data_IF_276412313267
#
_entry.id   IF_276412313267
#
_cell.length_a   1.000
_cell.length_b   1.000
_cell.length_c   1.000
_cell.angle_alpha   90.00
_cell.angle_beta   90.00
_cell.angle_gamma   90.00
#
_symmetry.space_group_name_H-M   'P 1'
#
loop_
_entity.id
_entity.type
_entity.pdbx_description
1 polymer ?
#
# COMPACT_ATOMS: atom_id res chain seq x y z
N UNK A 1 -44.09 8.52 25.79
CA UNK A 1 -43.25 9.64 24.98
C UNK A 1 -42.07 9.82 25.18
N UNK A 2 -41.18 9.14 24.84
CA UNK A 2 -39.96 8.69 25.32
C UNK A 2 -39.42 10.22 25.17
N UNK A 3 -38.82 10.69 26.39
CA UNK A 3 -37.84 11.42 26.65
C UNK A 3 -36.34 11.13 26.27
N UNK A 4 -36.21 12.14 25.14
CA UNK A 4 -34.35 11.84 24.59
C UNK A 4 -34.14 12.39 25.63
N UNK A 5 -32.64 11.76 26.63
CA UNK A 5 -32.09 12.60 27.50
C UNK A 5 -30.85 12.82 26.67
N UNK A 6 -30.15 14.22 27.14
CA UNK A 6 -28.96 14.32 27.28
C UNK A 6 -27.68 13.26 26.91
N UNK A 7 -27.78 12.58 27.43
CA UNK A 7 -26.99 11.24 27.66
C UNK A 7 -27.58 10.58 26.58
N UNK A 8 -28.45 10.29 25.59
CA UNK A 8 -28.67 9.74 24.75
C UNK A 8 -28.25 10.36 23.26
N UNK A 9 -28.36 11.53 23.19
CA UNK A 9 -28.63 12.68 22.71
C UNK A 9 -26.39 12.07 22.53
N UNK A 10 -25.84 12.75 23.47
CA UNK A 10 -24.05 12.97 23.62
C UNK A 10 -24.04 11.14 23.32
N UNK A 11 -24.60 9.83 23.43
CA UNK A 11 -24.37 8.45 22.94
C UNK A 11 -24.25 8.69 21.66
N UNK A 12 -25.40 9.03 21.22
CA UNK A 12 -25.71 8.63 19.73
C UNK A 12 -24.34 9.82 18.48
N UNK A 13 -24.33 10.91 19.55
CA UNK A 13 -23.44 11.69 18.41
C UNK A 13 -21.80 10.43 18.75
N UNK A 14 -21.68 10.54 19.62
CA UNK A 14 -20.21 9.39 19.70
C UNK A 14 -20.41 8.39 18.51
N UNK A 15 -21.36 7.96 18.92
CA UNK A 15 -21.58 6.43 18.06
C UNK A 15 -21.88 6.95 16.40
N UNK A 16 -22.37 7.59 16.22
CA UNK A 16 -21.99 8.15 14.50
C UNK A 16 -21.14 8.90 14.29
N UNK A 17 -20.37 9.53 14.71
CA UNK A 17 -19.24 10.45 14.90
C UNK A 17 -17.78 9.68 14.88
N UNK A 18 -17.90 8.46 15.27
CA UNK A 18 -17.02 7.32 15.21
C UNK A 18 -17.12 6.32 14.26
N UNK A 19 -17.98 5.95 14.23
CA UNK A 19 -18.36 5.08 12.90
C UNK A 19 -18.26 6.04 11.22
N UNK A 20 -18.83 6.94 11.51
CA UNK A 20 -18.11 8.13 9.97
C UNK A 20 -17.07 7.97 9.50
N UNK A 21 -16.05 8.29 10.55
CA UNK A 21 -14.81 8.39 10.79
C UNK A 21 -14.11 6.66 9.77
N UNK A 22 -14.89 5.33 10.56
CA UNK A 22 -13.94 4.39 10.51
C UNK A 22 -14.29 3.95 8.69
N UNK A 23 -15.98 4.36 8.65
CA UNK A 23 -16.15 3.93 7.22
C UNK A 23 -15.49 5.00 6.25
N UNK A 24 -15.16 6.23 6.55
CA UNK A 24 -13.91 7.30 5.60
C UNK A 24 -12.71 6.42 5.27
N UNK A 25 -12.27 6.24 6.33
CA UNK A 25 -10.92 5.48 6.35
C UNK A 25 -11.11 4.06 5.86
N UNK A 26 -11.83 3.26 6.10
CA UNK A 26 -11.96 2.28 5.29
C UNK A 26 -12.25 2.61 3.74
N UNK A 27 -13.62 3.64 2.71
CA UNK A 27 -13.69 4.07 1.54
C UNK A 27 -12.21 4.34 1.11
N UNK A 28 -11.42 5.32 1.73
CA UNK A 28 -10.52 6.00 1.32
C UNK A 28 -9.21 4.69 1.15
N UNK A 29 -9.37 3.50 1.70
CA UNK A 29 -8.02 2.58 1.71
C UNK A 29 -8.19 1.62 0.38
N UNK A 30 -9.83 1.48 0.36
CA UNK A 30 -10.62 0.83 -0.89
C UNK A 30 -10.16 1.41 -2.08
N UNK A 31 -10.45 2.94 -2.59
CA UNK A 31 -10.79 3.45 -3.61
C UNK A 31 -9.35 3.50 -3.75
N UNK A 32 -8.18 3.69 -3.45
CA UNK A 32 -6.91 4.36 -3.66
C UNK A 32 -6.49 2.54 -4.29
N UNK A 33 -6.61 1.38 -3.88
CA UNK A 33 -6.34 0.07 -4.45
C UNK A 33 -6.81 -0.18 -5.34
N UNK A 34 -8.35 0.31 -5.84
CA UNK A 34 -8.91 0.02 -7.30
C UNK A 34 -7.94 0.67 -8.27
N UNK A 35 -7.95 1.83 -7.93
CA UNK A 35 -7.33 2.77 -9.42
C UNK A 35 -5.47 2.06 -9.94
N UNK A 36 -5.01 1.56 -8.72
CA UNK A 36 -3.25 1.13 -8.90
C UNK A 36 -3.38 0.17 -9.49
N UNK A 37 -4.72 -0.98 -9.46
CA UNK A 37 -4.62 -2.22 -9.93
C UNK A 37 -5.53 -1.76 -11.65
N UNK A 38 -6.25 -1.25 -11.94
CA UNK A 38 -6.56 -0.81 -13.07
C UNK A 38 -5.18 -0.12 -14.42
N UNK A 39 -4.95 0.87 -13.44
CA UNK A 39 -3.62 1.41 -14.17
C UNK A 39 -2.14 0.06 -14.65
N UNK A 40 -1.92 -0.59 -13.48
CA UNK A 40 -0.96 -1.97 -13.76
C UNK A 40 -1.75 -2.77 -14.91
N UNK A 41 -3.39 -2.78 -15.11
CA UNK A 41 -3.54 -3.89 -16.12
C UNK A 41 -3.51 -3.20 -17.27
N UNK A 42 -4.05 -2.06 -17.61
CA UNK A 42 -4.10 -0.98 -18.75
C UNK A 42 -2.57 -1.24 -19.09
N UNK A 43 -1.63 -1.05 -18.34
CA UNK A 43 -0.01 -1.12 -18.65
C UNK A 43 0.52 -2.46 -19.56
N UNK A 44 -0.32 -3.39 -18.71
CA UNK A 44 0.00 -4.56 -19.03
C UNK A 44 -0.36 -5.28 -20.85
N UNK A 45 -1.54 -4.83 -20.71
CA UNK A 45 -2.22 -4.91 -21.35
C UNK A 45 -2.05 -3.80 -23.00
N UNK A 46 -1.52 -2.91 -22.50
CA UNK A 46 -0.48 -1.90 -23.73
C UNK A 46 0.98 -2.70 -24.17
N UNK A 47 1.78 -3.62 -23.42
CA UNK A 47 2.31 -4.28 -24.08
C UNK A 47 2.41 -5.52 -24.55
N UNK A 48 1.04 -5.85 -24.35
CA UNK A 48 0.87 -7.46 -24.95
C UNK A 48 0.10 -6.92 -26.41
N UNK A 49 -0.97 -5.92 -26.20
CA UNK A 49 -1.23 -5.41 -27.72
C UNK A 49 -0.30 -4.62 -28.67
N UNK A 50 0.97 -4.25 -28.14
CA UNK A 50 2.62 -3.98 -28.89
C UNK A 50 2.97 -5.21 -29.58
N UNK A 51 2.66 -6.10 -28.65
CA UNK A 51 3.91 -7.59 -28.75
C UNK A 51 3.18 -8.29 -30.05
N UNK A 52 1.51 -8.40 -29.83
CA UNK A 52 0.84 -9.36 -30.98
C UNK A 52 0.70 -8.62 -31.60
N UNK A 53 0.96 -7.44 -32.10
CA UNK A 53 1.00 -6.33 -33.44
C UNK A 53 2.20 -6.41 -34.16
N UNK A 54 3.02 -7.09 -33.38
CA UNK A 54 4.74 -7.09 -34.28
C UNK A 54 5.19 -5.44 -34.08
N UNK A 55 4.73 -4.93 -32.66
CA UNK A 55 5.69 -3.44 -32.87
C UNK A 55 6.91 -3.78 -31.47
N UNK A 56 7.78 -3.34 -32.22
CA UNK A 56 8.89 -3.56 -31.35
C UNK A 56 9.43 -2.46 -30.43
N UNK A 57 8.90 -2.48 -28.98
CA UNK A 57 9.21 -1.91 -27.95
C UNK A 57 10.32 -1.52 -28.16
N UNK A 58 11.12 -0.38 -27.65
CA UNK A 58 12.56 -0.03 -27.25
C UNK A 58 12.55 0.40 -26.30
N UNK A 59 13.34 0.83 -25.59
CA UNK A 59 13.74 0.76 -24.00
C UNK A 59 13.26 2.55 -24.16
N UNK A 60 13.39 3.14 -25.07
CA UNK A 60 12.63 4.77 -24.91
C UNK A 60 11.34 4.79 -25.16
N UNK A 61 11.17 4.03 -25.97
CA UNK A 61 9.42 3.85 -26.00
C UNK A 61 8.68 3.38 -24.76
N UNK A 62 9.58 1.85 -24.06
CA UNK A 62 8.67 1.79 -22.36
C UNK A 62 8.42 2.55 -21.63
N UNK A 63 9.73 3.88 -21.40
CA UNK A 63 9.65 5.05 -20.90
C UNK A 63 9.07 5.50 -21.04
N UNK A 64 8.41 6.34 -21.80
CA UNK A 64 7.07 6.96 -22.56
C UNK A 64 6.17 5.62 -22.03
N UNK A 65 6.02 4.81 -22.09
CA UNK A 65 4.39 3.92 -22.07
C UNK A 65 4.53 4.11 -20.67
N UNK A 66 5.57 3.97 -19.47
CA UNK A 66 5.91 4.56 -18.14
C UNK A 66 4.84 5.40 -17.92
N UNK A 67 5.21 6.87 -18.42
CA UNK A 67 4.97 8.21 -18.38
C UNK A 67 3.50 8.61 -18.62
N UNK A 68 3.14 7.92 -19.56
CA UNK A 68 1.69 7.80 -20.34
C UNK A 68 0.72 7.04 -19.62
N UNK A 69 1.16 6.16 -19.31
CA UNK A 69 0.27 5.17 -18.06
C UNK A 69 0.56 5.66 -16.68
N UNK A 70 0.97 6.64 -16.10
CA UNK A 70 1.47 7.22 -15.26
C UNK A 70 1.57 5.92 -13.86
N UNK A 71 1.94 4.78 -14.09
CA UNK A 71 2.48 3.95 -12.81
C UNK A 71 3.77 4.29 -12.55
N UNK A 72 4.29 3.70 -11.39
CA UNK A 72 5.85 3.71 -11.15
C UNK A 72 6.43 3.09 -12.13
N UNK A 73 7.81 3.39 -12.09
CA UNK A 73 8.69 2.42 -12.83
C UNK A 73 9.22 0.94 -12.51
N UNK A 74 9.10 1.13 -10.90
CA UNK A 74 9.12 -0.30 -10.24
C UNK A 74 8.08 -1.26 -10.20
N UNK A 75 6.75 -0.42 -10.89
CA UNK A 75 5.81 -1.56 -10.71
C UNK A 75 5.70 -1.91 -12.65
N UNK A 76 6.33 -0.79 -13.33
CA UNK A 76 6.09 -1.36 -14.55
C UNK A 76 7.60 -2.38 -15.06
N UNK A 77 8.87 -2.60 -14.38
CA UNK A 77 9.51 -3.33 -14.41
C UNK A 77 8.91 -5.31 -13.72
N UNK A 78 8.44 -4.60 -12.86
CA UNK A 78 7.49 -6.04 -12.23
C UNK A 78 6.39 -6.69 -13.15
N UNK A 79 6.09 -5.52 -13.92
CA UNK A 79 5.22 -6.28 -15.11
C UNK A 79 5.35 -6.69 -16.22
N UNK A 80 7.19 -6.00 -16.08
CA UNK A 80 7.58 -6.86 -17.48
C UNK A 80 8.59 -8.25 -17.11
N UNK A 81 8.69 -8.16 -15.76
CA UNK A 81 9.04 -9.23 -15.33
C UNK A 81 8.08 -10.32 -14.96
N UNK A 82 6.97 -10.26 -14.56
CA UNK A 82 5.94 -11.02 -14.64
C UNK A 82 5.48 -11.61 -15.97
N UNK A 83 5.55 -10.84 -17.44
CA UNK A 83 5.49 -11.50 -18.57
C UNK A 83 6.57 -12.26 -18.89
N UNK A 84 7.84 -11.63 -18.81
CA UNK A 84 9.17 -12.53 -19.18
C UNK A 84 8.76 -13.91 -18.25
N UNK A 85 8.42 -14.07 -17.23
CA UNK A 85 7.90 -15.78 -16.30
C UNK A 85 6.47 -15.93 -17.19
N UNK A 86 5.22 -15.35 -17.05
CA UNK A 86 4.33 -16.04 -17.95
C UNK A 86 4.51 -16.85 -19.91
N UNK A 87 5.61 -15.98 -20.58
CA UNK A 87 6.05 -16.34 -21.09
C UNK A 87 5.82 -17.58 -21.77
N UNK A 88 4.91 -18.32 -22.52
CA UNK A 88 4.56 -19.32 -23.20
C UNK A 88 5.50 -20.28 -24.03
N UNK A 89 5.85 -18.66 -24.85
CA UNK A 89 6.59 -19.50 -26.15
C UNK A 89 7.72 -19.41 -26.25
N UNK A 90 8.72 -19.87 -26.99
CA UNK A 90 9.98 -19.38 -27.32
C UNK A 90 10.54 -17.82 -27.56
N UNK A 91 9.63 -17.69 -28.90
CA UNK A 91 9.43 -15.95 -29.38
C UNK A 91 9.24 -15.13 -28.26
N UNK A 92 8.01 -15.14 -27.30
CA UNK A 92 7.53 -14.16 -26.47
C UNK A 92 8.54 -13.91 -25.38
N UNK A 93 9.19 -14.88 -25.03
CA UNK A 93 10.56 -15.11 -24.44
C UNK A 93 11.87 -14.51 -24.08
N UNK A 94 12.06 -14.85 -25.75
CA UNK A 94 13.09 -14.29 -26.53
C UNK A 94 12.91 -12.13 -26.48
N UNK A 95 11.75 -11.51 -26.92
CA UNK A 95 11.39 -10.71 -26.92
C UNK A 95 11.32 -9.93 -25.76
N UNK A 96 10.61 -10.10 -24.52
CA UNK A 96 10.50 -10.07 -23.29
C UNK A 96 12.15 -9.44 -22.30
N UNK A 97 13.04 -10.96 -22.62
CA UNK A 97 14.03 -10.58 -22.16
C UNK A 97 15.16 -9.57 -22.92
N UNK A 98 14.66 -9.06 -24.25
CA UNK A 98 15.47 -8.58 -24.74
C UNK A 98 15.58 -7.33 -24.40
N UNK A 99 13.99 -6.89 -24.06
CA UNK A 99 13.60 -5.80 -23.75
C UNK A 99 13.87 -5.21 -22.08
N UNK A 100 14.00 -6.23 -21.19
CA UNK A 100 14.87 -6.46 -20.11
C UNK A 100 16.32 -6.21 -20.02
N UNK A 101 17.16 -6.67 -21.05
CA UNK A 101 18.34 -6.41 -21.22
C UNK A 101 18.90 -5.57 -22.03
N UNK A 102 17.54 -4.22 -22.55
CA UNK A 102 17.49 -2.84 -23.33
C UNK A 102 17.93 -2.06 -22.25
N UNK A 103 16.41 -2.46 -21.56
CA UNK A 103 16.28 -1.62 -19.89
C UNK A 103 17.42 -1.42 -19.16
N UNK A 104 18.00 -2.60 -18.92
CA UNK A 104 18.96 -2.79 -17.63
C UNK A 104 20.52 -1.92 -18.57
N UNK A 105 20.21 -1.74 -19.94
CA UNK A 105 21.53 -1.05 -20.64
C UNK A 105 21.35 0.22 -20.50
N UNK A 106 20.35 0.75 -20.36
CA UNK A 106 19.62 2.36 -20.54
C UNK A 106 19.89 2.50 -19.06
N UNK A 107 19.78 2.10 -18.13
CA UNK A 107 19.64 2.64 -16.95
C UNK A 107 20.41 1.70 -15.97
N UNK A 108 22.01 1.46 -15.59
CA UNK A 108 22.08 0.42 -15.16
C UNK A 108 22.24 0.70 -13.19
N UNK A 109 21.21 1.73 -13.42
CA UNK A 109 21.20 2.18 -11.45
C UNK A 109 19.65 2.10 -11.31
N UNK A 110 19.37 2.07 -12.47
CA UNK A 110 17.58 2.37 -12.51
C UNK A 110 16.65 1.68 -11.25
N UNK A 111 17.79 0.86 -10.24
CA UNK A 111 17.10 0.76 -9.19
C UNK A 111 16.82 1.70 -7.80
N UNK A 112 17.83 2.70 -7.89
CA UNK A 112 18.28 3.78 -7.30
C UNK A 112 17.89 5.07 -7.06
N UNK A 113 17.13 5.74 -6.02
CA UNK A 113 16.95 6.99 -5.61
C UNK A 113 17.44 7.81 -6.97
N UNK A 114 16.51 8.96 -7.46
CA UNK A 114 16.85 9.93 -8.12
C UNK A 114 18.58 10.80 -7.93
N UNK A 115 18.72 10.57 -6.28
CA UNK A 115 19.78 11.74 -6.72
C UNK A 115 21.55 10.79 -6.96
N UNK A 116 21.09 9.33 -5.83
CA UNK A 116 22.14 8.47 -5.86
C UNK A 116 22.30 7.71 -7.52
N UNK A 117 21.40 8.13 -8.16
CA UNK A 117 21.66 7.98 -9.75
C UNK A 117 22.61 8.42 -10.45
N UNK A 118 22.11 9.66 -10.08
CA UNK A 118 22.76 10.95 -10.63
C UNK A 118 24.26 11.02 -10.64
N UNK A 119 24.72 10.58 -8.73
CA UNK A 119 25.86 10.73 -8.60
C UNK A 119 26.68 9.21 -9.30
N UNK A 120 25.61 7.99 -9.13
CA UNK A 120 26.51 6.49 -9.93
C UNK A 120 26.89 7.20 -11.23
N UNK A 121 26.34 8.23 -11.97
CA UNK A 121 25.98 8.24 -13.79
C UNK A 121 27.43 8.89 -13.89
N UNK A 122 27.97 9.82 -12.86
CA UNK A 122 29.04 10.79 -12.93
C UNK A 122 29.75 10.26 -12.70
N UNK A 123 29.74 9.03 -11.44
CA UNK A 123 31.42 8.23 -11.25
C UNK A 123 31.24 6.87 -12.60
N UNK A 124 30.44 6.60 -13.24
CA UNK A 124 30.33 5.74 -14.03
C UNK A 124 31.25 6.58 -15.11
N UNK A 125 30.84 7.40 -15.38
CA UNK A 125 31.72 8.51 -17.03
C UNK A 125 32.77 8.40 -16.15
N UNK A 126 33.38 9.14 -14.52
CA UNK A 126 35.18 8.83 -14.41
C UNK A 126 35.31 7.97 -15.08
N UNK A 127 34.82 6.80 -14.34
CA UNK A 127 35.74 5.43 -14.33
C UNK A 127 36.03 5.15 -15.99
N UNK A 128 34.85 5.34 -16.79
CA UNK A 128 35.01 4.89 -18.11
C UNK A 128 35.95 5.36 -18.79
N UNK A 129 36.51 6.54 -17.97
CA UNK A 129 37.43 7.31 -18.98
C UNK A 129 38.89 7.32 -18.45
N UNK A 130 38.93 6.17 -17.37
CA UNK A 130 39.73 5.89 -16.56
C UNK A 130 40.80 4.98 -17.48
N UNK A 131 42.06 5.12 -17.47
CA UNK A 131 43.23 4.21 -17.80
C UNK A 131 43.35 2.32 -17.30
N UNK A 132 42.51 2.75 -16.14
CA UNK A 132 42.71 1.47 -15.92
C UNK A 132 41.07 0.37 -15.24
N UNK A 133 41.48 -0.77 -16.31
CA UNK A 133 40.39 -1.97 -16.14
C UNK A 133 39.73 -1.99 -15.17
N UNK A 134 40.41 -2.17 -13.65
CA UNK A 134 39.93 -2.32 -12.31
C UNK A 134 39.20 -1.16 -11.65
N UNK A 135 39.18 0.12 -12.55
CA UNK A 135 38.43 1.31 -12.15
C UNK A 135 36.64 1.06 -12.60
N UNK A 136 36.75 0.24 -13.80
CA UNK A 136 35.15 0.11 -14.41
C UNK A 136 34.71 -0.99 -13.55
N UNK A 137 35.14 -1.45 -12.81
CA UNK A 137 34.49 -3.19 -11.77
C UNK A 137 34.17 -2.39 -10.43
N UNK A 138 34.90 -1.02 -9.72
CA UNK A 138 34.49 -0.62 -8.92
C UNK A 138 33.20 -0.12 -8.60
N UNK A 139 32.45 0.39 -9.60
CA UNK A 139 31.05 0.65 -9.37
C UNK A 139 30.08 -0.54 -8.89
N UNK A 140 30.49 -1.45 -9.39
CA UNK A 140 29.60 -2.93 -9.36
C UNK A 140 29.16 -3.11 -7.51
N UNK A 141 29.98 -3.23 -6.66
CA UNK A 141 30.13 -3.17 -5.21
C UNK A 141 29.36 -1.93 -4.81
N UNK A 142 29.62 -1.07 -5.43
CA UNK A 142 29.05 0.30 -4.95
C UNK A 142 27.48 0.08 -5.05
N UNK A 143 26.97 -0.45 -6.31
CA UNK A 143 25.88 0.22 -7.11
C UNK A 143 25.47 -1.29 -5.89
N UNK A 144 25.60 -2.41 -5.34
CA UNK A 144 24.93 -3.14 -4.45
C UNK A 144 24.73 -2.77 -3.17
N UNK A 145 25.89 -2.10 -2.70
CA UNK A 145 25.22 -1.50 -1.28
C UNK A 145 24.30 -0.42 -1.91
N UNK A 146 24.58 0.46 -2.61
CA UNK A 146 23.53 0.99 -2.68
C UNK A 146 22.19 0.54 -3.13
N UNK A 147 22.15 -0.07 -3.76
CA UNK A 147 20.62 -1.28 -4.09
C UNK A 147 20.12 -1.58 -2.49
N UNK A 148 21.23 -2.06 -1.27
CA UNK A 148 20.61 -2.73 -0.57
C UNK A 148 19.94 -2.03 0.38
N UNK A 149 20.89 0.26 0.82
CA UNK A 149 20.50 0.91 1.61
C UNK A 149 19.04 1.08 1.26
N UNK A 150 18.77 1.20 -0.08
CA UNK A 150 17.69 1.80 -0.41
C UNK A 150 16.16 1.05 -0.67
N UNK A 151 16.61 0.01 -0.34
CA UNK A 151 16.04 -1.21 0.19
C UNK A 151 15.53 -1.33 1.54
N UNK A 152 16.57 -1.05 2.26
CA UNK A 152 16.25 -0.97 3.81
C UNK A 152 15.48 0.52 4.04
N UNK A 153 15.89 1.27 3.52
CA UNK A 153 14.93 2.71 3.21
C UNK A 153 13.60 2.32 3.06
N UNK A 154 13.19 2.31 2.37
CA UNK A 154 12.08 1.56 1.72
C UNK A 154 11.27 0.70 2.77
N UNK A 155 11.53 -0.26 3.07
CA UNK A 155 11.33 -1.03 4.30
C UNK A 155 10.93 -0.75 5.54
N UNK A 156 11.77 0.43 5.63
CA UNK A 156 11.81 1.23 7.02
C UNK A 156 10.53 2.48 7.01
N UNK A 157 10.50 3.31 5.44
CA UNK A 157 9.12 3.85 5.16
C UNK A 157 7.63 2.84 5.96
N UNK A 158 7.80 1.79 4.71
CA UNK A 158 6.42 1.11 5.01
C UNK A 158 6.49 0.53 6.33
N UNK A 159 7.59 -0.29 7.19
CA UNK A 159 7.65 -0.27 8.53
C UNK A 159 7.12 1.00 9.54
N UNK A 160 7.22 2.17 9.29
CA UNK A 160 6.55 3.54 9.66
C UNK A 160 5.38 3.61 9.71
N UNK A 161 4.76 3.60 8.40
CA UNK A 161 3.55 3.42 8.04
C UNK A 161 2.52 2.35 8.36
N UNK A 162 3.14 1.21 8.72
CA UNK A 162 2.52 -0.22 9.17
C UNK A 162 2.00 0.19 10.81
N UNK A 163 3.47 1.04 11.66
CA UNK A 163 3.40 1.13 13.12
C UNK A 163 2.81 2.30 13.21
N UNK A 164 2.69 3.21 12.62
CA UNK A 164 1.19 4.68 13.15
C UNK A 164 0.31 4.18 12.49
N UNK A 165 -0.30 3.36 11.63
CA UNK A 165 -1.35 2.85 11.37
C UNK A 165 -2.10 1.82 12.84
N UNK A 166 -1.17 1.07 13.38
CA UNK A 166 -0.83 -0.09 14.75
C UNK A 166 -1.12 0.98 15.51
N UNK A 167 -0.74 2.08 16.02
CA UNK A 167 -0.71 2.82 17.01
C UNK A 167 -1.87 3.46 16.83
N UNK A 168 -2.51 3.90 15.97
CA UNK A 168 -3.86 4.71 15.93
C UNK A 168 -5.24 3.62 16.18
N UNK A 169 -4.70 2.34 15.51
CA UNK A 169 -5.82 1.13 15.83
C UNK A 169 -5.91 1.05 16.99
N UNK A 170 -4.18 0.94 17.84
CA UNK A 170 -4.33 0.71 19.54
C UNK A 170 -4.69 1.76 20.25
N UNK A 171 -4.66 3.39 19.58
CA UNK A 171 -5.35 4.34 20.72
C UNK A 171 -6.83 3.99 20.62
N UNK A 172 -7.81 3.87 19.47
CA UNK A 172 -9.09 3.28 19.47
C UNK A 172 -9.42 2.68 19.88
N UNK A 173 -9.26 1.29 20.16
CA UNK A 173 -9.39 0.13 21.04
C UNK A 173 -9.53 0.47 22.11
N UNK A 174 -8.27 0.82 22.69
CA UNK A 174 -7.94 1.37 24.20
C UNK A 174 -9.37 2.57 24.89
N UNK A 175 -9.37 3.51 23.98
CA UNK A 175 -10.78 4.31 24.10
C UNK A 175 -12.11 3.52 23.91
N UNK A 176 -12.19 2.37 22.98
CA UNK A 176 -13.08 1.47 23.66
C UNK A 176 -13.41 0.81 24.58
N UNK A 177 -11.93 0.00 25.00
CA UNK A 177 -12.04 -0.13 26.48
C UNK A 177 -12.37 0.56 27.58
N UNK A 178 -11.63 1.67 27.35
CA UNK A 178 -12.64 2.37 28.45
C UNK A 178 -14.21 2.73 28.84
N UNK A 179 -14.57 3.08 27.29
CA UNK A 179 -15.51 3.45 27.12
C UNK A 179 -16.68 1.81 27.79
N UNK A 180 -16.93 0.65 27.17
CA UNK A 180 -17.25 -0.77 27.35
C UNK A 180 -17.08 -0.54 29.16
N UNK A 181 -15.58 -0.25 29.98
CA UNK A 181 -15.55 -0.20 31.47
C UNK A 181 -16.46 0.33 31.97
N UNK A 182 -16.60 1.67 31.61
CA UNK A 182 -17.53 3.17 31.59
C UNK A 182 -19.34 2.51 32.20
N UNK A 183 -19.29 1.66 30.90
CA UNK A 183 -20.60 0.64 30.77
C UNK A 183 -21.25 -0.30 31.36
N UNK A 184 -19.64 -0.87 31.90
CA UNK A 184 -19.91 -2.04 32.79
C UNK A 184 -20.06 -1.87 34.63
N UNK A 185 -19.31 -0.57 34.70
CA UNK A 185 -19.29 -0.40 35.85
C UNK A 185 -21.15 0.65 35.77
N UNK A 186 -21.74 0.74 35.14
CA UNK A 186 -23.05 1.72 35.36
C UNK A 186 -24.26 0.58 34.92
N UNK A 187 -23.67 -0.62 34.44
CA UNK A 187 -24.80 -2.21 34.13
C UNK A 187 -25.24 -2.48 35.30
N UNK A 188 -26.76 -2.43 35.67
CA UNK A 188 -27.55 -3.08 36.73
C UNK A 188 -26.98 -4.22 37.32
N UNK A 189 -26.88 -4.32 39.02
CA UNK A 189 -26.34 -5.36 39.48
C UNK A 189 -27.60 -6.39 39.14
N UNK A 190 -26.97 -7.85 39.88
CA UNK A 190 -27.97 -8.53 40.26
C UNK A 190 -29.21 -8.44 40.65
N UNK A 191 -29.01 -8.13 41.81
CA UNK A 191 -29.77 -7.61 43.03
C UNK A 191 -30.85 -5.92 41.86
N UNK A 192 -30.58 -5.62 41.51
CA UNK A 192 -30.86 -4.12 40.66
C UNK A 192 -32.20 -5.03 39.91
N UNK A 193 -31.68 -5.89 38.80
CA UNK A 193 -32.82 -6.94 38.49
C UNK A 193 -33.68 -7.50 38.72
N UNK A 194 -33.05 -8.55 39.98
CA UNK A 194 -34.34 -9.05 40.71
C UNK A 194 -35.64 -8.25 41.14
N UNK A 195 -34.91 -7.24 41.87
CA UNK A 195 -36.03 -6.02 42.53
C UNK A 195 -36.92 -5.46 40.99
N UNK A 196 -36.79 -5.24 40.67
CA UNK A 196 -37.30 -4.76 38.79
C UNK A 196 -38.49 -6.06 38.29
N UNK A 197 -37.62 -6.78 38.60
CA UNK A 197 -38.62 -8.25 38.23
C UNK A 197 -39.75 -8.15 39.03
N UNK A 198 -39.36 -8.67 40.34
CA UNK A 198 -40.30 -8.45 41.69
C UNK A 198 -41.20 -7.36 41.29
N UNK A 199 -40.97 -6.29 41.15
CA UNK A 199 -42.20 -5.36 41.06
C UNK A 199 -42.66 -5.18 39.50
N UNK A 200 -42.29 -5.68 38.94
CA UNK A 200 -43.26 -5.75 37.27
C UNK A 200 -43.93 -7.28 37.90
N UNK A 201 -43.96 -8.01 38.02
CA UNK A 201 -44.62 -9.20 38.75
C UNK A 201 -45.52 -9.01 40.10
N UNK A 202 -45.70 -7.89 40.49
CA UNK A 202 -46.51 -7.51 41.68
C UNK A 202 -47.48 -6.75 40.98
N UNK A 203 -46.85 -5.85 39.98
CA UNK A 203 -48.00 -5.13 39.36
C UNK A 203 -48.96 -5.61 38.55
N UNK A 204 -48.47 -6.76 37.95
CA UNK A 204 -49.27 -7.64 36.81
C UNK A 204 -49.92 -8.62 37.68
N UNK A 205 -49.85 -8.79 38.59
CA UNK A 205 -50.99 -9.59 40.08
C UNK A 205 -51.76 -8.39 40.57
N UNK A 206 -51.73 -7.05 40.35
CA UNK A 206 -52.95 -6.07 40.76
C UNK A 206 -53.83 -6.11 39.46
N UNK A 207 -53.48 -6.23 38.64
CA UNK A 207 -53.85 -5.01 37.57
C UNK A 207 -54.95 -6.93 36.87
N UNK A 208 -54.95 -8.49 37.34
CA UNK A 208 -55.83 -8.98 37.50
C UNK A 208 -57.35 -8.93 38.72
#
# INVERSE_FOLDING_TARGET
MNTITINDIANWTIIFGYSSITIIAFIMTFVGKGESKKKRAFFKESILNKHKNNINIDADEFMRMIESSKIGKLTAEQVLSELLLEASTPEDHNYYSQLVRKLEKIEPFGTLSKDMRTILERLYLITENSSSESDKHLLIPIRNALEKADQIETEQKRTKKINFMLTVVGLISFALSIGGLYVSLKSPSKEDIASIMKNELQNIKKVQ
#
